data_IF_321536814967
#
_entry.id   IF_321536814967
#
_cell.length_a   1.000
_cell.length_b   1.000
_cell.length_c   1.000
_cell.angle_alpha   90.00
_cell.angle_beta   90.00
_cell.angle_gamma   90.00
#
_symmetry.space_group_name_H-M   'P 1'
#
loop_
_entity.id
_entity.type
_entity.pdbx_description
1 polymer ?
#
# COMPACT_ATOMS: atom_id res chain seq x y z
N UNK A 1 -0.23 -13.22 -7.43
CA UNK A 1 -1.31 -12.90 -6.66
C UNK A 1 -1.10 -11.81 -5.67
N UNK A 2 -2.23 -11.02 -6.24
CA UNK A 2 -2.10 -9.78 -5.23
C UNK A 2 -1.98 -9.78 -3.67
N UNK A 3 -3.33 -10.85 -3.26
CA UNK A 3 -3.65 -11.46 -1.73
C UNK A 3 -2.13 -11.89 -0.63
N UNK A 4 -1.22 -12.69 -1.76
CA UNK A 4 -0.16 -13.41 -1.01
C UNK A 4 0.78 -11.58 -0.90
N UNK A 5 0.76 -10.84 -1.78
CA UNK A 5 1.95 -9.86 -1.75
C UNK A 5 1.53 -8.93 -0.61
N UNK A 6 0.35 -8.82 -0.30
CA UNK A 6 0.18 -7.52 0.42
C UNK A 6 -0.40 -8.38 1.86
N UNK A 7 -1.15 -9.13 1.77
CA UNK A 7 -1.92 -10.06 3.10
C UNK A 7 -2.96 -9.24 3.53
N UNK A 8 -3.26 -8.45 3.48
CA UNK A 8 -4.32 -7.72 4.06
C UNK A 8 -4.60 -5.71 3.54
N UNK A 9 -5.23 -4.99 4.20
CA UNK A 9 -5.31 -3.83 3.77
C UNK A 9 -3.94 -3.12 4.37
N UNK A 10 -3.34 -2.23 2.60
CA UNK A 10 -2.20 -1.83 2.58
C UNK A 10 -2.00 -0.21 3.61
N UNK A 11 -3.05 0.25 3.96
CA UNK A 11 -2.82 1.46 4.84
C UNK A 11 -2.19 1.41 6.27
N UNK A 12 -1.36 2.25 6.41
CA UNK A 12 -0.50 2.07 7.38
C UNK A 12 -1.39 1.89 8.77
N UNK A 13 -0.74 0.94 9.31
CA UNK A 13 -1.36 0.08 10.90
C UNK A 13 -2.66 0.01 10.52
N UNK A 14 -3.11 -1.07 9.53
CA UNK A 14 -4.45 -1.00 9.55
C UNK A 14 -4.33 -2.90 9.36
N UNK A 15 -5.03 -3.67 10.38
CA UNK A 15 -5.57 -4.49 10.81
C UNK A 15 -5.77 -5.84 10.20
N UNK A 16 -7.26 -5.00 9.04
CA UNK A 16 -7.80 -5.83 8.60
C UNK A 16 -7.49 -6.60 7.10
N UNK A 17 -7.59 -7.98 7.50
CA UNK A 17 -7.67 -9.24 6.57
C UNK A 17 -7.77 -8.91 5.00
N UNK A 18 -7.21 -9.38 4.00
CA UNK A 18 -7.05 -9.21 2.68
C UNK A 18 -8.51 -9.92 2.26
N UNK A 19 -9.10 -10.58 2.85
CA UNK A 19 -10.49 -11.01 2.70
C UNK A 19 -11.72 -10.13 3.11
N UNK A 20 -11.27 -9.01 3.54
CA UNK A 20 -12.09 -7.61 3.97
C UNK A 20 -11.74 -6.75 3.30
N UNK A 21 -11.06 -6.80 2.04
CA UNK A 21 -10.25 -5.74 1.38
C UNK A 21 -10.86 -5.42 -0.42
N UNK A 22 -10.85 -4.55 -0.78
CA UNK A 22 -11.64 -4.23 -2.11
C UNK A 22 -9.98 -3.93 -2.66
N UNK A 23 -9.87 -4.73 -4.04
CA UNK A 23 -8.88 -3.92 -4.92
C UNK A 23 -9.20 -2.79 -5.46
N UNK A 24 -8.24 -1.41 -5.31
CA UNK A 24 -7.56 -0.36 -6.02
C UNK A 24 -6.94 -0.46 -6.81
N UNK A 25 -7.10 0.03 -7.84
CA UNK A 25 -5.87 0.59 -9.28
C UNK A 25 -5.29 2.06 -8.81
N UNK A 26 -3.74 1.96 -8.12
CA UNK A 26 -2.83 3.38 -8.21
C UNK A 26 -3.34 4.32 -9.19
N UNK A 27 -2.92 3.79 -10.18
CA UNK A 27 -3.53 4.42 -11.15
C UNK A 27 -4.87 4.58 -11.80
N UNK A 28 -5.55 5.04 -11.98
CA UNK A 28 -6.95 4.90 -12.62
C UNK A 28 -6.41 4.10 -13.86
N UNK A 29 -8.03 2.98 -13.57
CA UNK A 29 -8.29 2.09 -14.99
C UNK A 29 -8.61 3.05 -16.05
N UNK A 30 -9.47 3.45 -16.03
CA UNK A 30 -9.70 4.65 -17.14
C UNK A 30 -8.78 5.60 -17.86
N UNK A 31 -7.61 5.28 -17.50
CA UNK A 31 -6.04 5.94 -17.67
C UNK A 31 -5.68 4.59 -18.57
N UNK A 32 -5.07 3.46 -17.75
CA UNK A 32 -4.51 2.50 -17.86
C UNK A 32 -5.23 1.42 -19.01
N UNK A 33 -6.04 1.09 -18.53
CA UNK A 33 -6.63 0.33 -18.93
C UNK A 33 -6.40 -1.23 -19.17
N UNK A 34 -5.61 -1.24 -17.53
CA UNK A 34 -4.97 -2.63 -17.47
C UNK A 34 -5.40 -2.71 -15.88
N UNK A 35 -5.09 -3.90 -15.76
CA UNK A 35 -5.30 -4.41 -14.41
C UNK A 35 -3.93 -5.30 -13.91
N UNK A 36 -3.10 -5.09 -14.09
CA UNK A 36 -1.70 -5.54 -13.46
C UNK A 36 -1.35 -5.28 -11.77
N UNK A 37 -1.08 -6.44 -11.24
CA UNK A 37 -0.79 -6.92 -9.70
C UNK A 37 0.23 -5.52 -9.59
N UNK A 38 1.06 -4.86 -10.40
CA UNK A 38 2.11 -4.05 -9.71
C UNK A 38 1.47 -2.79 -9.86
N UNK A 39 0.39 -2.44 -10.24
CA UNK A 39 -0.64 -1.61 -10.60
C UNK A 39 -1.79 -1.18 -8.80
N UNK A 40 -2.06 -2.20 -8.57
CA UNK A 40 -3.48 -2.58 -7.67
C UNK A 40 -2.57 -2.79 -6.35
N UNK A 41 -3.22 -2.60 -5.37
CA UNK A 41 -3.37 -3.01 -3.85
C UNK A 41 -4.80 -3.15 -2.78
N UNK A 42 -4.90 -3.54 -1.88
CA UNK A 42 -5.81 -4.11 -1.02
C UNK A 42 -6.13 -3.06 -0.18
N UNK A 43 -7.29 -2.51 0.13
CA UNK A 43 -7.88 -1.33 0.59
C UNK A 43 -9.28 -2.04 1.64
N UNK A 44 -9.56 -2.01 2.69
CA UNK A 44 -10.51 -1.75 2.81
C UNK A 44 -11.34 -0.91 3.05
N UNK A 45 -13.11 -1.25 3.01
CA UNK A 45 -13.74 -0.33 2.37
C UNK A 45 -13.47 1.40 3.21
N UNK A 46 -13.21 1.48 4.32
CA UNK A 46 -12.90 2.88 5.27
C UNK A 46 -11.87 3.42 4.00
N UNK A 47 -11.00 2.64 3.98
CA UNK A 47 -9.53 3.52 3.67
C UNK A 47 -10.00 3.39 1.93
N UNK A 48 -10.78 2.41 1.20
CA UNK A 48 -10.77 2.97 -0.16
C UNK A 48 -11.25 4.47 -0.42
N UNK A 49 -12.79 4.33 0.70
CA UNK A 49 -12.76 5.62 0.48
C UNK A 49 -12.24 6.74 0.77
N UNK A 50 -11.18 6.82 1.87
CA UNK A 50 -10.60 7.72 2.01
C UNK A 50 -9.83 7.78 0.80
N UNK A 51 -9.14 7.11 0.12
CA UNK A 51 -8.14 7.24 -1.37
C UNK A 51 -9.13 8.17 -2.61
N UNK A 52 -10.58 6.94 -2.75
CA UNK A 52 -11.31 7.60 -3.55
C UNK A 52 -11.56 9.45 -3.45
N UNK A 53 -12.48 9.73 -2.17
CA UNK A 53 -13.38 10.82 -1.91
C UNK A 53 -12.01 12.15 -1.11
N UNK A 54 -11.14 11.06 -0.21
CA UNK A 54 -10.50 12.08 0.97
C UNK A 54 -9.24 12.40 0.41
N UNK A 55 -9.21 12.43 -1.02
CA UNK A 55 -7.72 13.20 -1.43
C UNK A 55 -6.28 12.33 -1.32
N UNK A 56 -6.17 11.16 -0.63
CA UNK A 56 -5.12 10.16 -0.36
C UNK A 56 -4.77 8.98 -1.65
N UNK A 57 -3.22 9.62 -1.82
CA UNK A 57 -2.96 8.23 -2.96
C UNK A 57 -2.58 7.05 -2.71
N UNK A 58 -2.27 6.09 -3.58
CA UNK A 58 -1.55 5.08 -3.52
C UNK A 58 -0.53 5.02 -4.60
N UNK A 59 0.99 4.35 -3.89
CA UNK A 59 1.83 4.03 -4.82
C UNK A 59 2.41 2.96 -4.67
N UNK A 60 3.01 1.98 -5.39
CA UNK A 60 4.11 1.11 -5.26
C UNK A 60 5.59 1.95 -5.45
N UNK A 61 6.35 1.56 -4.50
CA UNK A 61 8.09 1.47 -4.54
C UNK A 61 8.43 0.03 -5.21
N UNK A 62 9.80 0.47 -5.91
CA UNK A 62 10.66 -0.54 -6.39
C UNK A 62 10.28 -2.17 -5.88
N UNK A 63 10.66 -2.02 -4.83
CA UNK A 63 10.34 -3.38 -4.10
C UNK A 63 8.95 -4.00 -3.92
N UNK A 64 8.07 -2.98 -4.69
CA UNK A 64 6.55 -3.46 -5.15
C UNK A 64 5.76 -3.31 -3.22
N UNK A 65 6.57 -2.91 -2.47
CA UNK A 65 5.59 -2.32 -1.42
C UNK A 65 4.68 -1.01 -1.99
N UNK A 66 3.18 -0.87 -1.18
CA UNK A 66 2.99 0.17 -1.16
C UNK A 66 2.68 1.19 -0.35
N UNK A 67 2.86 2.62 -0.58
CA UNK A 67 2.76 3.88 0.10
C UNK A 67 1.23 4.27 0.21
N UNK A 68 0.68 4.58 1.13
CA UNK A 68 -0.40 5.30 1.13
C UNK A 68 0.40 7.25 2.07
N UNK A 69 0.03 8.14 0.99
CA UNK A 69 0.24 9.72 0.69
C UNK A 69 -1.25 10.20 1.04
N UNK A 70 -1.09 11.18 2.12
CA UNK A 70 -1.98 12.23 2.67
C UNK A 70 -2.21 13.43 1.81
N UNK A 71 -3.21 14.07 1.59
CA UNK A 71 -3.06 15.17 0.83
C UNK A 71 -2.17 16.40 1.32
N UNK A 72 -1.08 17.27 0.87
CA UNK A 72 -0.24 18.28 1.29
C UNK A 72 -0.46 18.70 2.60
N UNK A 73 -1.86 18.93 3.24
CA UNK A 73 -2.03 19.70 4.41
C UNK A 73 -2.58 18.71 5.65
N UNK A 74 -2.64 17.58 5.42
CA UNK A 74 -2.65 16.45 6.10
C UNK A 74 -0.91 15.25 6.16
N UNK A 75 -0.25 15.97 5.42
CA UNK A 75 1.37 15.14 5.75
C UNK A 75 2.17 15.97 6.35
N UNK A 76 1.96 15.28 8.20
CA UNK A 76 2.86 15.70 9.13
C UNK A 76 4.07 14.43 9.64
N UNK A 77 4.37 13.78 8.37
CA UNK A 77 5.74 13.07 8.89
C UNK A 77 5.19 11.41 8.71
N UNK A 78 3.66 11.13 9.53
CA UNK A 78 3.17 9.52 9.55
C UNK A 78 3.82 8.68 8.56
N UNK A 79 3.51 7.51 9.09
CA UNK A 79 4.17 6.64 8.22
C UNK A 79 3.04 6.17 7.02
N UNK A 80 4.03 5.97 5.84
CA UNK A 80 3.10 5.28 4.61
C UNK A 80 3.30 4.14 4.29
N UNK A 81 3.53 3.02 4.96
CA UNK A 81 3.74 1.75 4.17
C UNK A 81 3.10 0.84 6.32
N UNK A 82 2.81 -0.34 5.62
CA UNK A 82 1.73 -0.96 7.00
C UNK A 82 2.27 -2.29 6.86
N UNK A 83 3.69 -2.34 7.97
CA UNK A 83 4.07 -3.57 8.47
C UNK A 83 3.50 -4.53 8.89
N UNK A 84 2.15 -4.35 9.47
CA UNK A 84 1.42 -5.54 10.45
C UNK A 84 1.23 -6.71 9.68
N UNK A 85 1.08 -6.55 8.26
CA UNK A 85 0.72 -7.86 7.81
C UNK A 85 1.73 -8.49 7.31
N UNK A 86 3.47 -7.70 7.45
CA UNK A 86 4.84 -8.22 6.95
C UNK A 86 5.51 -7.99 8.45
N UNK A 87 5.24 -8.84 9.36
CA UNK A 87 6.45 -8.11 10.43
C UNK A 87 7.49 -8.56 10.20
N UNK A 88 7.75 -9.42 9.47
CA UNK A 88 9.37 -10.12 8.72
C UNK A 88 10.22 -8.85 8.27
N UNK A 89 9.69 -7.87 7.76
CA UNK A 89 10.24 -6.95 6.98
C UNK A 89 10.59 -5.93 8.39
N UNK A 90 10.48 -5.60 9.40
CA UNK A 90 10.88 -5.29 10.38
C UNK A 90 12.36 -5.70 11.12
N UNK A 91 12.19 -7.11 11.07
CA UNK A 91 13.56 -8.05 11.39
C UNK A 91 14.74 -8.22 10.12
N UNK A 92 14.30 -7.49 9.20
CA UNK A 92 15.71 -7.69 8.34
C UNK A 92 16.78 -7.05 8.62
N UNK A 93 17.99 -7.15 9.27
CA UNK A 93 18.95 -6.92 9.16
C UNK A 93 19.33 -6.15 7.71
N UNK A 94 20.04 -5.18 7.95
CA UNK A 94 20.21 -4.56 6.53
C UNK A 94 21.14 -5.27 6.22
N UNK A 95 21.13 -5.66 4.87
CA UNK A 95 21.77 -6.73 3.71
C UNK A 95 22.00 -5.87 3.05
N UNK A 96 22.32 -3.96 3.09
CA UNK A 96 23.00 -2.99 2.44
C UNK A 96 23.81 -2.45 3.31
N UNK A 97 24.61 -3.54 3.92
CA UNK A 97 26.06 -3.03 4.73
C UNK A 97 27.10 -3.80 3.50
N UNK A 98 26.80 -4.61 2.80
CA UNK A 98 27.49 -5.06 1.97
C UNK A 98 28.25 -4.19 0.56
N UNK A 99 28.54 -3.29 0.89
CA UNK A 99 29.18 -2.22 -0.15
C UNK A 99 30.82 -2.42 -0.10
N UNK A 100 31.65 -2.67 -1.35
CA UNK A 100 32.66 -2.27 -1.41
C UNK A 100 33.41 -0.88 -1.50
#
# INVERSE_FOLDING_TARGET
MLYAKERGCSHPNCPISGYHCEVHHDEDYATTRRTDITDLTLRCGPHHQLITTGGWKTRKTHDGTTQTLPPPHLDHGQPRTNHYHHPERLLRESEDDDGP
#
